data_IF_575421090209
#
_entry.id   IF_575421090209
#
_cell.length_a   1.000
_cell.length_b   1.000
_cell.length_c   1.000
_cell.angle_alpha   90.00
_cell.angle_beta   90.00
_cell.angle_gamma   90.00
#
_symmetry.space_group_name_H-M   'P 1'
#
loop_
_entity.id
_entity.type
_entity.pdbx_description
1 polymer ?
#
# COMPACT_ATOMS: atom_id res chain seq x y z
N UNK A 1 28.87 7.29 0.08
CA UNK A 1 27.36 7.94 0.00
C UNK A 1 27.22 9.58 -0.79
N UNK A 2 26.20 9.68 -1.75
CA UNK A 2 26.05 10.84 -2.38
C UNK A 2 26.00 12.11 -1.45
N UNK A 3 26.57 13.54 -1.50
CA UNK A 3 26.22 14.17 -0.49
C UNK A 3 24.94 14.62 -0.50
N UNK A 4 24.20 14.95 -1.60
CA UNK A 4 22.77 15.11 -1.54
C UNK A 4 21.99 14.32 -1.88
N UNK A 5 20.81 14.55 -1.99
CA UNK A 5 19.96 13.06 -1.65
C UNK A 5 19.75 12.19 -3.28
N UNK A 6 19.92 11.07 -3.35
CA UNK A 6 19.98 10.59 -4.67
C UNK A 6 18.58 10.43 -5.42
N UNK A 7 18.21 10.57 -6.48
CA UNK A 7 16.75 9.89 -7.19
C UNK A 7 16.97 8.68 -7.43
N UNK A 8 15.77 7.84 -6.95
CA UNK A 8 16.15 6.15 -7.34
C UNK A 8 14.46 6.43 -7.96
N UNK A 9 14.32 5.35 -9.02
CA UNK A 9 13.60 4.69 -9.86
C UNK A 9 13.30 3.37 -9.83
N UNK A 10 12.09 2.84 -9.76
CA UNK A 10 11.39 1.48 -10.41
C UNK A 10 10.90 1.58 -11.69
N UNK A 11 11.30 0.72 -12.53
CA UNK A 11 11.05 0.49 -13.96
C UNK A 11 9.21 -0.24 -13.78
N UNK A 12 8.34 0.51 -14.51
CA UNK A 12 7.00 -0.39 -14.47
C UNK A 12 7.31 -1.48 -14.75
N UNK A 13 7.05 -2.82 -14.85
CA UNK A 13 6.95 -4.17 -15.21
C UNK A 13 6.23 -4.02 -16.62
N UNK A 14 4.87 -2.91 -16.74
CA UNK A 14 4.42 -2.77 -17.93
C UNK A 14 5.15 -2.00 -18.55
N UNK A 15 5.73 -1.49 -18.82
CA UNK A 15 6.90 0.23 -19.80
C UNK A 15 6.11 1.19 -19.26
N UNK A 16 5.17 1.49 -18.83
CA UNK A 16 4.37 2.42 -18.52
C UNK A 16 5.22 3.81 -17.95
N UNK A 17 6.58 3.10 -17.80
CA UNK A 17 7.39 4.16 -17.35
C UNK A 17 8.49 3.97 -16.25
N UNK A 18 9.77 4.83 -15.30
CA UNK A 18 9.48 4.85 -14.04
C UNK A 18 9.18 5.71 -13.11
N UNK A 19 8.76 5.44 -12.03
CA UNK A 19 7.59 5.33 -10.94
C UNK A 19 9.20 5.85 -9.82
N UNK A 20 9.33 7.13 -9.44
CA UNK A 20 9.85 7.46 -8.67
C UNK A 20 9.56 7.16 -7.18
N UNK A 21 10.96 6.68 -6.44
CA UNK A 21 11.02 6.35 -5.20
C UNK A 21 11.10 7.32 -4.03
N UNK A 22 10.45 6.66 -2.93
CA UNK A 22 10.57 7.64 -1.43
C UNK A 22 12.16 7.02 -0.94
N UNK A 23 12.75 8.62 -0.95
CA UNK A 23 14.71 8.35 -0.78
C UNK A 23 14.42 9.11 0.78
N UNK A 24 14.85 8.21 1.85
CA UNK A 24 15.59 8.76 2.60
C UNK A 24 16.90 9.25 3.59
N UNK A 25 17.33 9.39 4.72
CA UNK A 25 18.94 9.85 5.32
C UNK A 25 18.91 10.82 4.75
N UNK A 26 20.72 10.63 4.92
CA UNK A 26 21.52 11.37 4.35
C UNK A 26 22.66 11.33 3.93
N UNK A 27 24.02 11.97 3.95
CA UNK A 27 25.18 11.66 3.56
C UNK A 27 25.87 10.51 4.09
N UNK A 28 25.04 10.32 4.80
CA UNK A 28 26.07 8.89 5.58
C UNK A 28 25.29 7.52 5.14
N UNK A 29 24.27 7.27 5.05
CA UNK A 29 23.43 6.23 3.95
C UNK A 29 22.14 6.91 3.66
N UNK A 30 21.78 6.53 2.38
CA UNK A 30 19.95 6.86 1.78
C UNK A 30 19.33 5.32 1.73
N UNK A 31 18.22 6.01 1.83
CA UNK A 31 17.70 4.10 1.77
C UNK A 31 16.54 4.76 0.64
N UNK A 32 16.48 4.05 -0.38
CA UNK A 32 15.05 4.06 -0.97
C UNK A 32 13.92 2.86 -0.67
N UNK A 33 12.50 3.36 -0.55
CA UNK A 33 11.63 2.72 -0.41
C UNK A 33 10.70 1.76 -1.53
N UNK A 34 11.24 0.52 -2.14
CA UNK A 34 10.36 -0.05 -2.55
C UNK A 34 9.33 -0.64 -2.38
N UNK A 35 7.85 -0.13 -3.13
CA UNK A 35 6.78 -1.20 -2.67
C UNK A 35 6.45 -1.89 -3.88
N UNK A 36 6.38 -3.44 -3.05
CA UNK A 36 6.04 -4.51 -4.26
C UNK A 36 5.02 -4.96 -3.97
N UNK A 37 3.80 -4.82 -5.23
CA UNK A 37 2.47 -5.27 -5.22
C UNK A 37 2.73 -6.94 -4.99
N UNK A 38 1.00 -7.18 -4.89
CA UNK A 38 0.54 -8.45 -4.57
C UNK A 38 1.01 -9.20 -6.13
N UNK A 39 0.25 -8.30 -7.12
CA UNK A 39 0.72 -8.58 -8.57
C UNK A 39 1.66 -8.79 -9.23
N UNK A 40 3.07 -8.73 -8.33
CA UNK A 40 4.08 -9.05 -8.74
C UNK A 40 4.87 -9.76 -8.96
N UNK A 41 5.11 -10.04 -10.22
CA UNK A 41 6.00 -11.55 -10.56
C UNK A 41 6.83 -12.05 -9.83
N UNK A 42 7.08 -12.90 -9.18
CA UNK A 42 8.32 -13.66 -8.86
C UNK A 42 9.08 -13.17 -9.81
N UNK A 43 10.67 -13.04 -9.42
CA UNK A 43 12.30 -12.72 -10.19
C UNK A 43 12.86 -11.84 -10.11
N UNK A 44 13.97 -11.70 -10.42
CA UNK A 44 14.94 -10.46 -10.71
C UNK A 44 14.74 -8.95 -10.92
N UNK A 45 14.45 -8.21 -10.03
CA UNK A 45 13.76 -6.89 -9.89
C UNK A 45 15.09 -5.46 -9.90
N UNK A 46 14.77 -4.26 -10.23
CA UNK A 46 15.90 -3.67 -10.08
C UNK A 46 15.43 -1.96 -9.55
N UNK A 47 16.33 -1.31 -9.07
CA UNK A 47 16.00 0.25 -9.70
C UNK A 47 17.31 0.69 -9.96
N UNK A 48 16.64 1.71 -10.69
CA UNK A 48 17.44 2.82 -10.95
C UNK A 48 18.28 3.94 -9.42
N UNK A 49 19.21 4.40 -9.85
CA UNK A 49 19.93 5.30 -8.87
C UNK A 49 20.15 6.43 -9.83
N UNK A 50 20.20 7.57 -9.54
CA UNK A 50 20.92 8.98 -10.49
C UNK A 50 20.36 8.65 -11.63
N UNK A 51 19.06 8.14 -11.96
CA UNK A 51 18.98 7.70 -13.87
C UNK A 51 18.56 9.01 -14.45
N UNK A 52 19.16 8.68 -15.44
CA UNK A 52 19.97 9.72 -16.94
C UNK A 52 20.97 10.81 -16.30
N UNK A 53 21.78 10.62 -15.09
CA UNK A 53 22.99 10.97 -15.06
C UNK A 53 24.14 9.59 -15.51
N UNK A 54 25.39 10.46 -15.87
CA UNK A 54 26.59 9.79 -15.70
C UNK A 54 26.98 8.67 -14.50
N UNK A 55 26.05 8.90 -13.47
CA UNK A 55 26.38 8.57 -12.21
C UNK A 55 25.24 7.47 -11.93
N UNK A 56 24.67 7.33 -12.92
CA UNK A 56 23.53 6.16 -12.56
C UNK A 56 24.21 4.60 -12.64
N UNK A 57 22.96 4.40 -11.75
CA UNK A 57 23.78 2.83 -10.62
C UNK A 57 22.61 2.00 -10.88
N UNK A 58 22.29 0.88 -11.45
CA UNK A 58 21.28 -0.36 -11.01
C UNK A 58 21.55 -0.86 -9.92
N UNK A 59 20.60 -1.39 -8.77
CA UNK A 59 20.56 -2.00 -7.57
C UNK A 59 19.70 -3.30 -8.01
N UNK A 60 19.91 -4.37 -8.22
CA UNK A 60 19.14 -5.54 -7.94
C UNK A 60 18.59 -6.13 -7.05
N UNK A 61 17.61 -6.56 -7.11
CA UNK A 61 16.78 -7.36 -5.90
C UNK A 61 16.21 -8.53 -6.56
N UNK A 62 15.73 -9.74 -5.79
CA UNK A 62 14.63 -10.66 -6.24
C UNK A 62 13.60 -10.45 -5.36
N UNK A 63 12.39 -10.61 -6.10
CA UNK A 63 11.32 -11.10 -5.45
C UNK A 63 10.96 -12.20 -5.60
N UNK A 64 10.68 -13.05 -4.37
CA UNK A 64 10.84 -14.39 -4.14
C UNK A 64 9.10 -14.64 -4.40
N UNK A 65 8.91 -15.93 -4.60
CA UNK A 65 7.46 -16.86 -5.34
C UNK A 65 7.30 -16.43 -3.16
N UNK A 66 5.75 -16.24 -3.13
CA UNK A 66 5.04 -16.19 -2.15
C UNK A 66 3.95 -16.93 -1.62
N UNK A 67 3.51 -18.08 -0.96
CA UNK A 67 1.86 -18.56 -1.15
C UNK A 67 1.58 -17.76 0.30
N UNK A 68 0.51 -16.97 -0.02
CA UNK A 68 -0.75 -16.59 0.72
C UNK A 68 -1.85 -17.64 1.32
N UNK A 69 -2.34 -17.65 2.20
CA UNK A 69 -3.26 -18.14 2.71
C UNK A 69 -4.51 -18.11 2.19
N UNK A 70 -5.21 -19.01 2.04
CA UNK A 70 -6.92 -18.84 1.56
C UNK A 70 -7.92 -18.92 2.84
N UNK A 71 -8.62 -17.78 2.90
CA UNK A 71 -10.00 -18.02 3.22
C UNK A 71 -11.38 -18.52 2.50
N UNK A 72 -12.01 -19.15 2.19
CA UNK A 72 -12.98 -19.48 1.98
C UNK A 72 -14.07 -19.19 3.30
N UNK A 73 -15.42 -18.57 2.48
CA UNK A 73 -16.32 -18.03 3.33
C UNK A 73 -17.95 -18.20 2.73
N UNK A 74 -18.75 -18.46 3.59
CA UNK A 74 -20.03 -18.68 3.00
C UNK A 74 -20.52 -17.08 3.50
N UNK A 75 -21.26 -16.47 2.45
CA UNK A 75 -22.05 -14.85 2.90
C UNK A 75 -23.06 -14.70 2.56
N UNK A 76 -23.71 -13.59 2.86
CA UNK A 76 -25.02 -13.84 2.11
C UNK A 76 -24.75 -13.15 0.83
N UNK A 77 -25.75 -13.68 0.24
CA UNK A 77 -25.72 -13.34 -1.72
C UNK A 77 -25.51 -11.90 -1.71
N UNK A 78 -25.61 -10.80 -1.17
CA UNK A 78 -25.71 -9.42 -1.21
C UNK A 78 -24.48 -8.78 -0.96
N UNK A 79 -23.56 -9.56 -0.26
CA UNK A 79 -22.35 -9.16 -0.11
C UNK A 79 -21.58 -9.33 -1.30
N UNK A 80 -21.80 -9.97 -2.37
CA UNK A 80 -21.38 -10.57 -3.10
C UNK A 80 -21.50 -9.89 -4.61
N UNK A 81 -22.92 -9.33 -4.64
CA UNK A 81 -23.50 -8.83 -5.95
C UNK A 81 -23.92 -7.60 -5.45
N UNK A 82 -23.29 -6.33 -6.05
CA UNK A 82 -23.79 -5.08 -5.08
C UNK A 82 -25.12 -4.55 -5.83
N UNK A 83 -26.00 -3.88 -5.40
CA UNK A 83 -26.94 -2.76 -5.62
C UNK A 83 -26.56 -2.37 -6.67
N UNK A 84 -27.81 -1.70 -7.42
CA UNK A 84 -27.02 -0.48 -8.77
C UNK A 84 -26.67 0.46 -7.49
N UNK A 85 -27.08 1.03 -6.61
CA UNK A 85 -26.56 2.01 -5.70
C UNK A 85 -25.27 2.08 -5.30
N UNK A 86 -25.35 0.90 -4.52
CA UNK A 86 -23.83 0.51 -3.43
C UNK A 86 -22.61 0.53 -5.03
N UNK A 87 -22.95 0.24 -6.00
CA UNK A 87 -22.07 -0.46 -7.01
C UNK A 87 -22.01 1.75 -7.63
N UNK A 88 -22.53 2.22 -7.76
CA UNK A 88 -22.55 3.66 -7.99
C UNK A 88 -21.63 4.56 -6.89
N UNK A 89 -22.13 4.05 -5.61
CA UNK A 89 -21.55 4.68 -4.29
C UNK A 89 -19.92 4.33 -4.42
N UNK A 90 -20.10 3.24 -4.43
CA UNK A 90 -18.13 2.90 -4.69
C UNK A 90 -17.64 3.06 -5.91
N UNK A 91 -18.20 3.37 -7.13
CA UNK A 91 -17.38 3.62 -7.99
C UNK A 91 -17.24 5.17 -8.05
N UNK A 92 -18.11 5.69 -7.22
CA UNK A 92 -17.41 7.23 -6.73
C UNK A 92 -16.43 7.05 -6.07
N UNK A 93 -16.96 6.59 -5.13
CA UNK A 93 -15.51 6.28 -4.19
C UNK A 93 -14.13 6.06 -4.44
N UNK A 94 -14.26 4.91 -5.20
CA UNK A 94 -12.68 4.65 -5.70
C UNK A 94 -12.20 5.71 -6.16
N UNK A 95 -12.85 6.54 -7.36
CA UNK A 95 -12.34 7.86 -7.88
C UNK A 95 -12.05 8.30 -7.02
N UNK A 96 -12.45 8.73 -5.98
CA UNK A 96 -12.20 10.17 -4.93
C UNK A 96 -11.11 9.36 -3.94
N UNK A 97 -10.75 7.90 -3.67
CA UNK A 97 -9.84 7.52 -2.69
C UNK A 97 -8.43 7.12 -3.66
N UNK A 98 -8.89 6.65 -5.00
CA UNK A 98 -7.61 7.35 -5.93
C UNK A 98 -6.70 8.58 -5.90
N UNK A 99 -7.31 9.19 -5.42
CA UNK A 99 -6.74 11.34 -5.74
C UNK A 99 -6.20 10.96 -4.52
N UNK A 100 -6.74 10.78 -3.12
CA UNK A 100 -6.37 10.84 -2.12
C UNK A 100 -4.98 9.90 -2.04
N UNK A 101 -5.13 8.94 -2.53
CA UNK A 101 -3.92 8.33 -2.39
C UNK A 101 -2.74 8.20 -2.86
N UNK A 102 -2.63 9.03 -4.18
CA UNK A 102 -1.88 9.60 -5.13
C UNK A 102 -1.22 10.88 -4.52
N UNK A 103 -1.70 11.83 -3.83
CA UNK A 103 -1.30 12.58 -2.65
C UNK A 103 0.17 11.91 -2.15
N UNK A 104 1.41 13.12 -2.72
CA UNK A 104 2.60 12.82 -1.92
C UNK A 104 2.98 14.05 -1.46
N UNK A 105 2.81 14.10 0.07
CA UNK A 105 3.36 15.17 1.02
C UNK A 105 4.74 15.67 1.07
N UNK A 106 4.99 17.07 1.54
CA UNK A 106 6.66 17.64 1.65
C UNK A 106 6.05 18.00 3.20
N UNK A 107 7.03 18.59 3.94
CA UNK A 107 8.14 17.78 3.75
C UNK A 107 8.30 16.20 4.09
N UNK A 108 9.21 15.41 3.72
CA UNK A 108 9.36 13.93 3.56
C UNK A 108 9.46 14.09 4.81
N UNK A 109 8.80 12.62 5.93
CA UNK A 109 9.07 12.08 6.93
C UNK A 109 10.95 11.93 6.97
N UNK A 110 11.17 12.18 8.19
CA UNK A 110 12.65 11.60 8.97
C UNK A 110 12.75 10.20 9.15
N UNK A 111 11.77 9.49 9.43
CA UNK A 111 11.54 8.34 9.82
C UNK A 111 10.23 7.43 9.42
N UNK A 112 10.68 6.43 9.06
CA UNK A 112 9.25 5.45 8.54
C UNK A 112 9.05 4.06 9.99
N UNK A 113 9.46 4.21 10.99
CA UNK A 113 9.44 3.68 11.83
C UNK A 113 8.00 4.16 12.31
N UNK A 114 6.99 2.79 12.19
CA UNK A 114 5.32 2.97 12.87
C UNK A 114 5.20 2.34 13.82
N UNK A 115 4.32 3.45 15.03
CA UNK A 115 3.97 2.82 16.17
C UNK A 115 2.89 2.10 15.65
N UNK A 116 1.97 0.76 16.51
CA UNK A 116 1.15 0.36 16.66
C UNK A 116 -0.23 0.99 16.84
N UNK A 117 -1.41 1.18 15.40
CA UNK A 117 -2.41 2.50 15.80
C UNK A 117 -3.84 1.66 16.68
N UNK A 118 -3.00 0.62 17.28
CA UNK A 118 -4.35 0.41 18.22
C UNK A 118 -3.56 -1.55 19.33
N UNK A 119 -4.10 -1.32 20.21
CA UNK A 119 -3.52 -2.55 20.87
C UNK A 119 -4.62 -3.55 20.46
N UNK A 120 -4.33 -4.78 19.66
CA UNK A 120 -5.57 -6.00 19.69
C UNK A 120 -4.49 -6.80 18.82
N UNK A 121 -5.27 -8.08 18.98
CA UNK A 121 -5.08 -9.30 18.07
C UNK A 121 -4.82 -9.50 16.34
N UNK A 122 -3.41 -9.39 15.75
CA UNK A 122 -3.85 -9.34 14.55
C UNK A 122 -4.88 -10.40 13.74
N UNK A 123 -6.27 -10.05 12.99
CA UNK A 123 -7.05 -10.74 13.03
C UNK A 123 -6.96 -11.32 11.28
N UNK A 124 -6.46 -10.11 10.66
CA UNK A 124 -5.99 -10.80 8.99
C UNK A 124 -4.66 -10.46 8.75
N UNK A 125 -3.87 -10.45 7.77
CA UNK A 125 -2.61 -10.25 7.19
C UNK A 125 -2.66 -9.96 5.52
N UNK A 126 -2.05 -8.90 5.20
CA UNK A 126 -1.58 -8.67 3.80
C UNK A 126 -1.33 -9.38 2.90
N UNK A 127 -1.93 -10.10 1.59
CA UNK A 127 -2.01 -10.87 0.72
C UNK A 127 -3.09 -12.09 1.58
N UNK A 128 -3.92 -12.19 2.77
CA UNK A 128 -4.67 -13.10 2.78
C UNK A 128 -6.08 -13.04 1.21
N UNK A 129 -6.19 -14.47 0.79
CA UNK A 129 -6.69 -14.56 -0.19
C UNK A 129 -8.31 -14.79 0.30
N UNK A 130 -9.29 -13.79 -0.34
CA UNK A 130 -10.71 -14.71 0.13
C UNK A 130 -11.45 -14.64 -1.08
N UNK A 131 -12.15 -16.34 -0.85
CA UNK A 131 -13.26 -16.62 -1.95
C UNK A 131 -14.53 -16.88 -1.26
N UNK A 132 -15.23 -15.79 -1.56
CA UNK A 132 -16.95 -15.67 -1.19
C UNK A 132 -17.53 -16.47 -1.94
N UNK A 133 -18.83 -17.52 -1.44
CA UNK A 133 -19.10 -18.64 -2.33
C UNK A 133 -18.47 -18.87 -3.78
N UNK A 134 -18.08 -19.46 -3.11
CA UNK A 134 -16.87 -19.90 -4.69
C UNK A 134 -16.07 -18.85 -5.44
N UNK A 135 -16.29 -17.86 -5.36
CA UNK A 135 -15.79 -16.64 -6.35
C UNK A 135 -14.80 -15.69 -5.77
N UNK A 136 -13.26 -15.91 -5.70
CA UNK A 136 -12.30 -15.18 -5.91
C UNK A 136 -12.58 -13.85 -5.33
N UNK A 137 -12.14 -13.03 -4.43
CA UNK A 137 -12.11 -11.26 -3.93
C UNK A 137 -10.21 -11.08 -4.19
N UNK A 138 -10.19 -9.44 -4.63
CA UNK A 138 -9.17 -8.92 -4.26
C UNK A 138 -8.32 -9.53 -3.07
N UNK A 139 -6.97 -9.85 -2.99
CA UNK A 139 -6.03 -10.07 -1.71
C UNK A 139 -6.66 -8.88 -0.16
N UNK A 140 -6.35 -9.60 0.01
CA UNK A 140 -6.54 -8.39 1.72
C UNK A 140 -5.32 -7.09 1.36
N UNK A 141 -5.38 -6.36 1.03
CA UNK A 141 -4.03 -5.38 0.81
C UNK A 141 -3.22 -4.57 2.34
N UNK A 142 -4.14 -4.87 3.02
CA UNK A 142 -3.91 -4.26 4.28
C UNK A 142 -3.65 -5.02 5.59
N UNK A 143 -3.84 -4.78 7.38
CA UNK A 143 -3.40 -5.43 7.96
C UNK A 143 -4.68 -5.65 8.97
N UNK A 144 -5.38 -6.15 9.55
CA UNK A 144 -6.86 -6.04 10.66
C UNK A 144 -6.11 -5.88 11.65
N UNK A 145 -6.44 -5.26 13.02
CA UNK A 145 -6.15 -5.57 14.21
C UNK A 145 -7.32 -5.43 14.85
N UNK A 146 -8.20 -6.20 15.72
CA UNK A 146 -9.02 -6.69 16.62
C UNK A 146 -9.00 -6.19 17.53
N UNK A 147 -9.61 -4.62 18.11
CA UNK A 147 -9.87 -4.10 18.95
C UNK A 147 -11.79 -4.17 19.39
N UNK A 148 -12.30 -3.87 20.84
CA UNK A 148 -13.42 -3.19 21.07
C UNK A 148 -14.10 -1.90 20.61
N UNK A 149 -15.29 -1.80 20.39
CA UNK A 149 -15.86 -0.76 20.34
C UNK A 149 -15.49 0.24 20.92
N UNK A 150 -14.80 1.57 20.83
CA UNK A 150 -14.62 3.15 21.37
C UNK A 150 -13.33 2.85 21.48
N UNK A 151 -12.22 1.74 21.45
CA UNK A 151 -10.74 1.66 21.47
C UNK A 151 -9.89 3.15 20.46
N UNK A 152 -9.47 3.66 21.36
CA UNK A 152 -8.54 4.94 20.51
C UNK A 152 -7.55 4.19 19.28
N UNK A 153 -7.95 4.65 18.29
CA UNK A 153 -7.12 4.32 17.25
C UNK A 153 -5.59 5.54 16.72
N UNK A 154 -4.74 5.79 16.94
CA UNK A 154 -3.63 6.46 17.18
C UNK A 154 -2.84 6.08 16.29
N UNK A 155 -2.49 7.87 15.18
CA UNK A 155 -1.56 7.65 13.81
C UNK A 155 -0.42 7.28 14.26
N UNK A 156 -0.48 6.12 13.55
CA UNK A 156 1.16 5.28 13.22
C UNK A 156 2.57 6.07 12.99
N UNK A 157 2.35 7.39 12.35
CA UNK A 157 3.21 8.06 11.85
C UNK A 157 2.58 9.69 12.22
N UNK A 158 3.50 10.51 12.38
CA UNK A 158 3.61 11.89 12.46
C UNK A 158 2.93 11.93 10.38
N UNK A 159 1.87 12.61 10.44
CA UNK A 159 1.33 13.33 9.26
C UNK A 159 -0.10 14.22 8.95
N UNK A 160 -0.36 13.81 7.93
CA UNK A 160 -1.33 15.42 8.12
C UNK A 160 -2.80 14.46 7.46
N UNK A 161 -3.57 15.07 7.63
CA UNK A 161 -5.12 14.20 7.76
C UNK A 161 -5.54 15.07 6.38
N UNK A 162 -5.73 14.12 4.89
CA UNK A 162 -6.20 14.38 4.01
C UNK A 162 -7.59 14.20 3.36
N UNK A 163 -8.05 13.57 4.03
CA UNK A 163 -9.36 13.15 3.87
C UNK A 163 -10.12 12.06 5.07
N UNK A 164 -11.05 12.65 5.53
CA UNK A 164 -12.00 11.29 6.60
C UNK A 164 -13.23 10.98 5.89
N UNK A 165 -14.01 9.75 5.95
CA UNK A 165 -15.25 10.15 5.68
C UNK A 165 -16.04 8.23 6.09
N UNK A 166 -17.14 8.04 5.53
CA UNK A 166 -17.98 6.70 5.61
C UNK A 166 -17.28 5.79 4.39
N UNK A 167 -16.62 4.90 4.21
CA UNK A 167 -16.49 4.50 2.69
C UNK A 167 -17.16 3.22 2.50
N UNK A 168 -18.06 2.60 1.79
CA UNK A 168 -18.93 1.81 1.49
C UNK A 168 -17.92 0.33 2.51
N UNK A 169 -16.48 0.25 1.19
CA UNK A 169 -15.90 -0.98 2.00
C UNK A 169 -15.12 -1.04 2.97
N UNK A 170 -14.19 0.50 3.24
CA UNK A 170 -13.73 0.64 4.60
C UNK A 170 -14.02 1.07 5.42
N UNK A 171 -15.48 1.39 5.60
CA UNK A 171 -16.60 1.94 6.78
C UNK A 171 -15.30 3.48 7.15
N UNK A 172 -15.47 4.22 8.27
CA UNK A 172 -14.98 4.75 8.97
C UNK A 172 -13.28 4.71 8.49
N UNK A 173 -13.08 5.74 7.79
CA UNK A 173 -11.78 5.86 7.42
C UNK A 173 -10.98 7.30 7.52
N UNK A 174 -9.59 7.53 7.81
CA UNK A 174 -8.73 8.62 8.03
C UNK A 174 -7.67 8.54 6.84
N UNK A 175 -7.59 9.12 5.80
CA UNK A 175 -6.08 9.06 5.41
C UNK A 175 -5.59 10.41 5.57
#
# INVERSE_FOLDING_TARGET
>A
PAAERPQAVLDAADGSGAVPLLVLGGPQGWTALVGIALATVPGAAHIRIAPGTPAERRLTYTVAPKQYAEQRLRVAPRTVDLSPEDEARWQRERAHQAQVIAHFSTPLPERLAMQAPVDGRRSSSFGLRRVFNGQPRNPHSGMDIAAPAGTPVLAPLAGRVLDTGDYFFNGNTVW
#
